data_IF_069603352142
#
_entry.id   IF_069603352142
#
_cell.length_a   1.000
_cell.length_b   1.000
_cell.length_c   1.000
_cell.angle_alpha   90.00
_cell.angle_beta   90.00
_cell.angle_gamma   90.00
#
_symmetry.space_group_name_H-M   'P 1'
#
loop_
_entity.id
_entity.type
_entity.pdbx_description
1 polymer ?
#
# COMPACT_ATOMS: atom_id res chain seq x y z
N UNK A 1 16.05 15.30 16.04
CA UNK A 1 16.78 16.35 14.42
C UNK A 1 15.43 17.14 14.50
N UNK A 2 15.66 18.41 14.06
CA UNK A 2 14.48 19.32 13.83
C UNK A 2 13.34 19.00 12.68
N UNK A 3 12.21 19.01 12.90
CA UNK A 3 11.12 18.93 12.24
C UNK A 3 11.08 20.28 11.64
N UNK A 4 11.12 21.09 12.18
CA UNK A 4 11.18 22.66 11.79
C UNK A 4 10.99 23.45 10.31
N UNK A 5 11.96 22.72 9.25
CA UNK A 5 12.19 23.00 7.90
C UNK A 5 10.62 23.05 7.07
N UNK A 6 10.04 22.57 7.65
CA UNK A 6 8.69 22.62 6.80
C UNK A 6 7.26 23.60 7.13
N UNK A 7 7.38 24.25 7.77
CA UNK A 7 6.32 25.05 8.53
C UNK A 7 6.34 26.17 7.59
N UNK A 8 5.00 26.59 7.42
CA UNK A 8 4.58 26.96 6.09
C UNK A 8 5.32 26.86 4.64
N UNK A 9 5.75 25.65 4.04
CA UNK A 9 6.06 25.15 2.89
C UNK A 9 4.82 24.84 1.94
N UNK A 10 4.65 25.00 1.24
CA UNK A 10 3.57 24.60 0.28
C UNK A 10 3.82 23.27 -0.56
N UNK A 11 3.59 22.09 -0.40
CA UNK A 11 3.19 20.82 -1.05
C UNK A 11 2.04 20.63 -1.72
N UNK A 12 2.50 20.17 -2.81
CA UNK A 12 1.30 19.62 -3.81
C UNK A 12 1.49 18.42 -3.59
N UNK A 13 0.49 17.95 -3.18
CA UNK A 13 0.39 15.74 -3.26
C UNK A 13 -0.46 15.89 -4.38
N UNK A 14 0.38 15.69 -5.38
CA UNK A 14 -0.57 14.38 -6.57
C UNK A 14 -0.95 13.27 -6.05
N UNK A 15 -2.01 12.79 -6.58
CA UNK A 15 -2.57 11.28 -6.54
C UNK A 15 -3.73 10.78 -6.92
N UNK A 16 -4.04 9.26 -7.33
CA UNK A 16 -4.87 9.16 -8.37
C UNK A 16 -6.10 9.46 -7.64
N UNK A 17 -7.49 9.80 -7.70
CA UNK A 17 -8.57 9.92 -7.60
C UNK A 17 -9.40 8.45 -6.95
N UNK A 18 -8.16 7.63 -6.33
CA UNK A 18 -8.27 6.11 -6.03
C UNK A 18 -8.89 6.10 -4.61
N UNK A 19 -10.11 5.42 -4.07
CA UNK A 19 -10.37 5.57 -2.65
C UNK A 19 -10.49 4.02 -1.36
N UNK A 20 -10.44 3.45 -2.28
CA UNK A 20 -10.78 1.96 -1.81
C UNK A 20 -9.17 0.52 -1.46
N UNK A 21 -8.21 1.62 -1.84
CA UNK A 21 -7.14 0.82 -2.02
C UNK A 21 -6.12 1.62 -0.92
N UNK A 22 -5.05 0.46 -1.08
CA UNK A 22 -3.47 1.07 -0.38
C UNK A 22 -2.90 2.03 -0.39
N UNK A 23 -2.95 2.52 -1.65
CA UNK A 23 -3.08 3.76 -1.96
C UNK A 23 -3.39 5.27 -1.35
N UNK A 24 -4.22 5.10 -1.50
CA UNK A 24 -5.35 5.73 -0.28
C UNK A 24 -5.00 6.01 0.65
N UNK A 25 -5.06 5.17 1.92
CA UNK A 25 -4.50 4.98 2.84
C UNK A 25 -2.83 5.94 2.98
N UNK A 26 -1.94 5.50 2.04
CA UNK A 26 -0.61 6.09 2.10
C UNK A 26 -1.14 7.57 1.89
N UNK A 27 -1.88 8.16 1.08
CA UNK A 27 -2.19 9.38 0.77
C UNK A 27 -2.47 10.03 2.32
N UNK A 28 -3.61 9.36 2.55
CA UNK A 28 -3.95 10.01 3.81
C UNK A 28 -2.43 10.21 5.01
N UNK A 29 -1.61 9.49 4.86
CA UNK A 29 -0.84 9.13 6.11
C UNK A 29 0.32 10.54 5.61
N UNK A 30 0.29 10.66 4.35
CA UNK A 30 0.92 11.60 3.89
C UNK A 30 0.95 13.10 4.37
N UNK A 31 -0.35 13.27 3.87
CA UNK A 31 -1.14 14.37 4.33
C UNK A 31 -0.87 14.79 5.21
N UNK A 32 -0.92 13.71 6.83
CA UNK A 32 -1.60 13.97 8.14
C UNK A 32 0.59 14.21 8.59
N UNK A 33 1.00 13.75 7.83
CA UNK A 33 2.41 13.66 7.80
C UNK A 33 3.34 15.26 7.45
N UNK A 34 2.86 15.50 6.70
CA UNK A 34 3.38 16.72 5.90
C UNK A 34 2.57 18.15 7.14
N UNK A 35 1.46 17.80 7.24
CA UNK A 35 0.98 19.03 8.16
C UNK A 35 1.03 18.78 9.84
N UNK A 36 1.42 17.88 10.32
CA UNK A 36 1.95 17.53 11.41
C UNK A 36 3.76 17.99 11.33
N UNK A 37 4.37 18.49 10.39
CA UNK A 37 5.80 19.40 9.98
C UNK A 37 5.00 20.62 10.12
N UNK A 38 4.18 21.53 9.70
CA UNK A 38 3.57 22.34 9.75
C UNK A 38 3.61 22.86 8.47
N UNK A 39 3.28 22.21 7.46
CA UNK A 39 3.22 22.25 6.44
C UNK A 39 1.74 22.57 5.32
N UNK A 40 1.70 23.47 4.77
CA UNK A 40 0.26 23.62 3.49
C UNK A 40 0.32 22.89 2.71
N UNK A 41 -0.35 21.59 2.72
CA UNK A 41 -0.89 20.54 1.52
C UNK A 41 -2.02 20.84 1.06
N UNK A 42 -1.74 20.64 -0.06
CA UNK A 42 -2.75 20.57 -1.58
C UNK A 42 -2.77 19.31 -2.16
N UNK A 43 -3.58 18.57 -1.42
CA UNK A 43 -3.80 17.18 -1.88
C UNK A 43 -4.82 17.17 -3.47
N UNK A 44 -4.11 16.85 -4.44
CA UNK A 44 -4.65 16.86 -5.88
C UNK A 44 -4.71 15.46 -6.39
N UNK A 45 -6.51 15.02 -6.47
CA UNK A 45 -6.61 13.83 -6.94
C UNK A 45 -7.05 13.93 -8.15
N UNK A 46 -6.65 13.52 -8.95
CA UNK A 46 -6.19 12.88 -10.81
C UNK A 46 -7.19 11.95 -11.19
N UNK A 47 -7.75 11.97 -12.03
CA UNK A 47 -8.51 10.87 -12.58
C UNK A 47 -7.66 10.57 -13.86
N UNK A 48 -6.98 9.08 -13.52
CA UNK A 48 -6.25 8.98 -15.02
C UNK A 48 -6.57 7.59 -15.45
N UNK A 49 -7.57 7.04 -15.41
CA UNK A 49 -8.72 6.16 -15.65
C UNK A 49 -9.24 6.24 -16.96
N UNK A 50 -9.63 5.94 -18.37
CA UNK A 50 -10.53 6.03 -19.30
C UNK A 50 -11.57 6.42 -19.93
N UNK A 51 -12.24 6.41 -18.63
CA UNK A 51 -13.84 6.48 -18.04
C UNK A 51 -14.22 7.93 -18.27
N UNK A 52 -14.89 7.36 -19.84
CA UNK A 52 -15.78 8.58 -20.68
C UNK A 52 -17.07 8.92 -19.88
N UNK A 53 -17.33 9.19 -18.84
CA UNK A 53 -17.98 9.84 -17.77
C UNK A 53 -18.59 11.34 -18.14
N UNK A 54 -19.58 11.37 -18.96
CA UNK A 54 -20.12 12.83 -19.31
C UNK A 54 -20.49 13.16 -17.70
N UNK A 55 -19.66 14.74 -17.85
CA UNK A 55 -19.84 15.35 -16.07
C UNK A 55 -18.72 15.28 -14.86
N UNK A 56 -17.92 15.73 -15.26
CA UNK A 56 -16.82 16.08 -14.60
C UNK A 56 -17.24 16.14 -13.09
N UNK A 57 -18.74 16.61 -12.21
CA UNK A 57 -19.35 16.81 -11.34
C UNK A 57 -19.77 15.53 -10.85
N UNK A 58 -19.82 14.67 -11.33
CA UNK A 58 -20.41 13.05 -10.95
C UNK A 58 -18.91 12.46 -10.34
N UNK A 59 -18.09 12.80 -11.43
CA UNK A 59 -16.72 11.66 -10.48
C UNK A 59 -16.24 12.44 -9.10
N UNK A 60 -16.38 13.61 -9.36
CA UNK A 60 -15.76 14.41 -8.29
C UNK A 60 -16.47 14.57 -7.16
N UNK A 61 -17.84 14.38 -7.42
CA UNK A 61 -18.81 14.01 -6.08
C UNK A 61 -18.72 12.63 -5.34
N UNK A 62 -18.85 11.58 -6.21
CA UNK A 62 -18.36 10.29 -5.97
C UNK A 62 -17.36 10.07 -5.10
N UNK A 63 -16.07 10.67 -5.43
CA UNK A 63 -14.94 10.93 -5.02
C UNK A 63 -15.28 11.21 -3.74
N UNK A 64 -15.33 12.88 -3.47
CA UNK A 64 -15.59 13.32 -2.17
C UNK A 64 -16.65 12.37 -1.54
N UNK A 65 -17.71 12.60 -1.92
CA UNK A 65 -18.58 11.30 -0.59
C UNK A 65 -17.65 10.21 -0.26
N UNK A 66 -16.89 9.57 -1.25
CA UNK A 66 -16.32 8.15 -0.65
C UNK A 66 -14.80 8.41 0.13
N UNK A 67 -14.66 9.58 0.48
CA UNK A 67 -13.52 10.23 0.95
C UNK A 67 -13.33 11.40 1.81
N UNK A 68 -14.43 11.34 3.06
CA UNK A 68 -14.94 12.05 4.14
C UNK A 68 -13.72 12.88 4.69
N UNK A 69 -12.69 11.92 4.96
CA UNK A 69 -11.29 12.23 5.99
C UNK A 69 -10.56 13.06 4.95
N UNK A 70 -10.90 12.92 3.95
CA UNK A 70 -9.73 14.42 3.51
C UNK A 70 -11.01 15.70 3.42
N UNK A 71 -10.25 16.82 3.62
CA UNK A 71 -10.97 18.11 4.29
C UNK A 71 -11.06 18.76 2.91
N UNK A 72 -12.46 19.21 2.75
CA UNK A 72 -13.33 19.50 1.64
C UNK A 72 -12.84 20.96 1.04
N UNK A 73 -12.17 21.46 2.07
CA UNK A 73 -11.88 22.60 1.50
C UNK A 73 -10.14 22.38 1.33
N UNK A 74 -9.77 21.70 1.04
CA UNK A 74 -8.35 21.64 0.97
C UNK A 74 -7.67 20.60 -0.02
N UNK A 75 -8.83 19.56 -0.81
CA UNK A 75 -8.82 18.74 -1.70
C UNK A 75 -9.27 19.62 -3.20
N UNK A 76 -8.42 19.30 -4.16
CA UNK A 76 -8.71 19.69 -5.52
C UNK A 76 -8.76 18.71 -6.45
N UNK A 77 -9.38 18.21 -7.37
CA UNK A 77 -9.96 17.50 -8.31
C UNK A 77 -9.68 17.89 -9.73
N UNK A 78 -8.96 17.34 -10.38
CA UNK A 78 -8.12 17.10 -12.12
C UNK A 78 -8.42 16.34 -12.25
N UNK A 79 -9.16 16.04 -13.76
CA UNK A 79 -9.23 15.05 -14.94
C UNK A 79 -9.21 15.47 -16.26
N UNK A 80 -9.26 14.55 -17.05
CA UNK A 80 -8.98 15.17 -19.04
C UNK A 80 -10.64 15.48 -19.22
N UNK A 81 -10.89 17.16 -19.64
CA UNK A 81 -12.05 17.15 -19.93
C UNK A 81 -12.19 16.01 -21.44
N UNK A 82 -13.56 16.35 -21.85
CA UNK A 82 -14.33 14.90 -22.73
C UNK A 82 -13.69 15.28 -24.12
N UNK A 83 -13.18 16.63 -24.48
CA UNK A 83 -13.21 17.24 -25.74
C UNK A 83 -11.57 17.05 -25.93
N UNK A 84 -10.97 16.93 -24.97
CA UNK A 84 -9.47 16.99 -25.00
C UNK A 84 -9.21 15.31 -25.22
N UNK A 85 -10.01 14.35 -25.04
CA UNK A 85 -9.67 12.94 -25.60
C UNK A 85 -10.56 12.54 -27.26
N UNK A 86 -11.28 13.75 -27.96
CA UNK A 86 -11.74 13.64 -28.81
C UNK A 86 -10.68 14.28 -30.24
N UNK A 87 -9.72 14.94 -29.31
CA UNK A 87 -8.31 15.74 -30.53
C UNK A 87 -7.51 14.50 -31.60
N UNK A 88 -7.04 14.65 -32.67
CA UNK A 88 -5.89 13.85 -33.08
C UNK A 88 -5.02 13.27 -32.64
N UNK A 89 -4.39 14.44 -31.83
CA UNK A 89 -3.23 14.05 -30.50
C UNK A 89 -3.17 12.96 -29.75
N UNK A 90 -4.89 13.15 -29.10
CA UNK A 90 -5.08 11.65 -28.05
C UNK A 90 -5.13 10.44 -29.12
N UNK A 91 -5.62 10.87 -30.02
CA UNK A 91 -6.35 9.05 -30.69
C UNK A 91 -4.75 8.74 -31.47
N UNK A 92 -3.66 9.34 -31.92
CA UNK A 92 -2.67 8.64 -32.24
C UNK A 92 -1.58 8.57 -31.51
N UNK A 93 -1.50 9.05 -30.11
CA UNK A 93 -0.41 9.15 -28.96
C UNK A 93 -1.07 8.61 -28.04
N UNK A 94 -2.18 8.32 -27.68
CA UNK A 94 -2.71 8.03 -26.60
C UNK A 94 -2.99 6.94 -26.85
N UNK A 95 -4.54 6.74 -27.34
CA UNK A 95 -5.72 5.51 -27.70
C UNK A 95 -4.98 4.61 -28.69
N UNK A 96 -4.00 5.07 -29.91
CA UNK A 96 -3.30 4.32 -30.70
C UNK A 96 -2.57 3.28 -29.79
N UNK A 97 -1.51 3.44 -29.38
CA UNK A 97 -0.76 2.66 -28.32
C UNK A 97 -0.99 1.81 -27.51
N UNK A 98 -2.24 2.29 -26.81
CA UNK A 98 -3.19 1.52 -25.75
C UNK A 98 -3.46 0.30 -26.14
N UNK A 99 -4.36 0.84 -27.44
CA UNK A 99 -5.20 -0.64 -28.43
C UNK A 99 -4.06 -1.15 -28.87
N UNK A 100 -2.53 -1.29 -28.89
CA UNK A 100 -1.44 -1.80 -29.21
C UNK A 100 -0.75 -2.08 -27.98
N UNK A 101 -0.94 -2.28 -26.77
CA UNK A 101 -0.90 -2.99 -25.95
C UNK A 101 0.14 -2.02 -24.84
N UNK A 102 0.04 -0.61 -24.81
CA UNK A 102 0.41 0.52 -24.12
C UNK A 102 -0.18 0.77 -23.17
N UNK A 103 -0.41 0.15 -21.86
CA UNK A 103 -1.20 0.04 -21.02
C UNK A 103 -0.87 1.66 -20.46
N UNK A 104 0.37 2.00 -20.20
CA UNK A 104 0.85 3.27 -19.98
C UNK A 104 0.47 4.18 -20.16
N UNK A 105 0.47 4.72 -21.75
CA UNK A 105 -0.02 5.51 -23.08
C UNK A 105 -1.44 6.07 -21.91
N UNK A 106 -3.00 5.29 -21.94
CA UNK A 106 -3.74 6.07 -21.76
C UNK A 106 -3.60 6.57 -20.67
N UNK A 107 -2.90 6.30 -19.04
CA UNK A 107 -2.89 6.96 -17.73
C UNK A 107 -2.04 7.97 -17.98
N UNK A 108 -0.89 8.01 -18.68
CA UNK A 108 -0.28 9.58 -18.97
C UNK A 108 -0.57 10.35 -19.63
N UNK A 109 -1.61 9.71 -20.78
CA UNK A 109 -2.09 11.02 -21.65
C UNK A 109 -3.69 11.37 -21.10
N UNK A 110 -4.01 10.86 -20.12
CA UNK A 110 -5.22 11.15 -19.62
C UNK A 110 -4.79 12.64 -18.64
N UNK A 111 -3.80 11.87 -17.47
CA UNK A 111 -3.10 12.38 -16.67
C UNK A 111 -2.15 13.81 -17.15
N UNK A 112 -1.71 13.92 -18.25
CA UNK A 112 -1.28 14.99 -18.92
C UNK A 112 -2.31 16.16 -19.55
N UNK A 113 -3.80 15.53 -19.90
CA UNK A 113 -4.87 16.45 -20.36
C UNK A 113 -5.50 16.50 -18.79
N UNK A 114 -5.37 16.44 -18.02
CA UNK A 114 -6.53 16.56 -16.63
C UNK A 114 -5.99 18.43 -16.95
N UNK A 115 -7.52 18.67 -16.59
CA UNK A 115 -7.35 20.13 -16.13
C UNK A 115 -7.53 20.47 -14.71
N UNK A 116 -6.57 20.75 -14.19
CA UNK A 116 -6.66 21.48 -12.90
C UNK A 116 -6.88 23.22 -12.87
N UNK A 117 -7.63 23.46 -11.15
CA UNK A 117 -7.94 24.43 -10.88
C UNK A 117 -7.10 25.82 -11.34
N UNK A 118 -7.36 26.89 -11.84
CA UNK A 118 -6.13 27.81 -12.28
C UNK A 118 -5.39 28.34 -10.88
N UNK A 119 -5.96 28.46 -9.65
CA UNK A 119 -5.32 28.97 -8.59
C UNK A 119 -4.53 27.67 -8.46
N UNK A 120 -4.24 26.61 -8.23
CA UNK A 120 -3.73 25.78 -8.07
C UNK A 120 -2.62 25.67 -8.64
N UNK A 121 -3.03 25.51 -10.42
CA UNK A 121 -1.68 25.74 -11.49
C UNK A 121 -0.70 26.69 -11.76
N UNK A 122 -1.12 27.69 -10.84
CA UNK A 122 -0.86 29.35 -10.61
C UNK A 122 0.40 29.27 -9.82
N UNK A 123 0.04 28.70 -8.58
CA UNK A 123 0.43 28.40 -6.87
C UNK A 123 1.67 28.27 -7.35
N UNK A 124 2.82 29.15 -6.95
CA UNK A 124 4.45 28.35 -6.90
C UNK A 124 4.30 26.92 -5.23
N UNK A 125 4.95 26.26 -5.85
CA UNK A 125 5.39 25.46 -4.41
C UNK A 125 6.51 24.89 -4.41
N UNK A 126 6.69 24.75 -3.13
CA UNK A 126 7.95 24.33 -2.54
C UNK A 126 8.98 23.00 -3.17
N UNK A 127 7.59 22.20 -2.84
CA UNK A 127 7.53 20.74 -2.92
C UNK A 127 6.36 20.22 -3.63
N UNK A 128 6.60 19.29 -4.58
CA UNK A 128 5.41 18.31 -5.24
C UNK A 128 6.09 17.01 -4.83
N UNK A 129 4.94 16.30 -4.26
CA UNK A 129 5.02 14.68 -3.86
C UNK A 129 4.49 14.10 -4.80
N UNK A 130 4.75 13.43 -5.84
CA UNK A 130 3.57 12.61 -6.51
C UNK A 130 3.73 11.22 -6.15
N UNK A 131 2.32 10.66 -6.51
CA UNK A 131 1.89 9.05 -6.52
C UNK A 131 1.76 8.32 -7.40
N UNK A 132 2.69 7.20 -7.97
CA UNK A 132 2.71 6.78 -9.26
C UNK A 132 3.03 7.54 -10.32
N UNK A 133 4.04 6.74 -11.00
CA UNK A 133 4.57 7.53 -12.26
C UNK A 133 3.91 7.98 -13.18
N UNK A 134 1.72 7.28 -13.53
CA UNK A 134 1.38 7.96 -14.77
C UNK A 134 0.92 9.11 -13.82
N UNK A 135 0.87 9.88 -12.99
CA UNK A 135 0.53 11.40 -12.58
C UNK A 135 2.13 12.06 -12.46
N UNK A 136 2.75 11.89 -12.80
CA UNK A 136 4.35 12.52 -13.52
C UNK A 136 4.24 13.79 -14.17
N UNK A 137 2.89 13.52 -15.50
CA UNK A 137 2.75 14.85 -16.47
C UNK A 137 2.43 15.62 -15.11
N UNK A 138 1.28 15.96 -14.52
CA UNK A 138 0.65 16.46 -13.58
C UNK A 138 1.76 17.12 -12.54
N UNK A 139 2.59 16.35 -11.79
CA UNK A 139 3.61 17.11 -11.38
C UNK A 139 4.32 17.81 -12.09
N UNK A 140 5.36 17.29 -12.87
CA UNK A 140 5.91 18.45 -13.40
C UNK A 140 5.45 19.91 -13.97
N UNK A 141 4.22 19.92 -14.41
CA UNK A 141 3.20 21.00 -14.70
C UNK A 141 3.26 21.87 -13.43
N UNK A 142 3.21 21.01 -12.21
CA UNK A 142 3.01 21.96 -10.89
C UNK A 142 4.20 22.59 -10.25
N UNK A 143 5.60 21.65 -10.59
CA UNK A 143 6.74 21.84 -10.23
C UNK A 143 7.41 22.96 -11.48
N UNK A 144 7.11 23.82 -12.60
CA UNK A 144 7.44 24.37 -13.19
C UNK A 144 8.86 23.98 -13.62
N UNK A 145 9.61 23.11 -12.77
CA UNK A 145 11.24 23.49 -13.44
C UNK A 145 11.25 24.19 -12.01
N UNK A 146 11.09 24.27 -11.05
CA UNK A 146 11.32 24.78 -9.82
C UNK A 146 11.40 24.02 -8.60
N UNK A 147 10.17 23.76 -8.48
CA UNK A 147 9.85 22.98 -7.26
C UNK A 147 10.68 21.07 -7.55
N UNK A 148 11.27 20.68 -6.57
CA UNK A 148 11.19 19.14 -6.40
C UNK A 148 10.22 19.02 -6.90
N UNK A 149 10.45 16.97 -7.18
CA UNK A 149 9.59 15.96 -7.29
C UNK A 149 10.05 15.37 -6.58
N UNK A 150 9.25 14.57 -5.49
CA UNK A 150 9.24 13.34 -4.76
C UNK A 150 8.32 12.30 -5.20
N UNK A 151 8.58 11.17 -5.81
CA UNK A 151 7.66 10.37 -6.43
C UNK A 151 7.72 8.63 -5.49
N UNK A 152 6.52 8.73 -5.29
CA UNK A 152 5.98 7.15 -4.31
C UNK A 152 5.54 6.42 -6.14
N UNK A 153 6.85 5.44 -6.11
CA UNK A 153 6.54 4.38 -6.64
C UNK A 153 5.50 3.56 -6.84
N UNK A 154 5.17 3.49 -5.46
CA UNK A 154 3.94 2.21 -4.98
C UNK A 154 4.63 0.77 -5.38
N UNK A 155 4.39 0.23 -6.51
CA UNK A 155 4.33 -1.11 -6.90
C UNK A 155 5.05 -0.86 -8.29
N UNK A 156 6.06 -1.77 -8.82
CA UNK A 156 6.26 -2.02 -10.39
C UNK A 156 4.69 -1.97 -11.28
N UNK A 157 4.74 -1.27 -11.76
CA UNK A 157 3.70 -1.43 -12.49
C UNK A 157 3.26 -2.06 -13.57
N UNK A 158 4.55 -2.40 -14.15
CA UNK A 158 4.84 -3.40 -15.19
C UNK A 158 4.97 -4.79 -14.80
N UNK A 159 5.52 -4.92 -13.91
CA UNK A 159 5.20 -6.62 -12.90
C UNK A 159 3.44 -6.99 -13.10
N UNK A 160 2.86 -5.76 -11.89
CA UNK A 160 1.18 -5.92 -11.27
C UNK A 160 0.58 -6.22 -13.08
N UNK A 161 0.85 -5.52 -14.26
CA UNK A 161 0.13 -5.60 -15.02
C UNK A 161 0.19 -7.33 -16.00
N UNK A 162 1.54 -7.58 -16.02
CA UNK A 162 2.11 -8.96 -16.21
C UNK A 162 0.89 -9.61 -15.63
N UNK A 163 1.16 -9.60 -13.84
CA UNK A 163 0.42 -9.93 -13.60
C UNK A 163 -1.21 -10.71 -14.03
N UNK A 164 -1.33 -9.21 -14.08
CA UNK A 164 -2.89 -9.25 -14.28
C UNK A 164 -3.65 -9.48 -15.59
N UNK A 165 -2.83 -9.20 -16.45
CA UNK A 165 -2.76 -10.18 -18.16
C UNK A 165 -2.70 -11.69 -17.73
N UNK A 166 -1.95 -12.34 -17.25
CA UNK A 166 -1.73 -13.50 -17.19
C UNK A 166 -2.86 -14.36 -16.51
N UNK A 167 -3.63 -13.95 -15.44
CA UNK A 167 -4.61 -13.94 -14.68
C UNK A 167 -6.22 -13.78 -15.33
N UNK A 168 -6.06 -12.77 -16.38
CA UNK A 168 -7.29 -12.52 -16.87
C UNK A 168 -6.82 -12.48 -18.49
N UNK A 169 -6.85 -13.64 -19.25
CA UNK A 169 -5.96 -13.48 -20.81
C UNK A 169 -6.87 -13.51 -21.41
N UNK A 170 -8.29 -13.12 -21.32
CA UNK A 170 -9.41 -12.60 -22.32
C UNK A 170 -9.34 -10.62 -22.42
N UNK A 171 -8.54 -10.33 -21.27
CA UNK A 171 -8.84 -8.99 -21.12
C UNK A 171 -7.71 -8.46 -22.63
N UNK A 172 -8.27 -7.04 -23.02
CA UNK A 172 -7.35 -6.86 -24.65
C UNK A 172 -7.86 -5.25 -24.20
N UNK A 173 -6.15 -4.73 -24.68
CA UNK A 173 -5.17 -4.88 -25.26
C UNK A 173 -4.35 -5.77 -23.84
N UNK A 174 -3.55 -6.86 -24.06
CA UNK A 174 -2.64 -6.98 -23.25
C UNK A 174 -1.22 -5.95 -23.44
N UNK A 175 -0.72 -6.00 -22.22
CA UNK A 175 0.29 -5.12 -21.67
C UNK A 175 1.74 -5.99 -22.00
N UNK A 176 2.72 -5.47 -23.40
CA UNK A 176 3.72 -5.97 -23.11
C UNK A 176 4.52 -5.59 -22.17
N UNK A 177 5.00 -6.34 -21.12
CA UNK A 177 5.88 -5.97 -19.73
C UNK A 177 7.06 -4.82 -19.97
N UNK A 178 8.29 -4.99 -21.21
CA UNK A 178 9.09 -4.26 -21.62
C UNK A 178 8.83 -2.95 -21.83
N UNK A 179 7.27 -3.14 -22.81
CA UNK A 179 7.13 -1.47 -23.49
C UNK A 179 6.52 -0.85 -22.00
N UNK A 180 5.97 -1.43 -21.30
CA UNK A 180 5.19 -0.78 -20.10
C UNK A 180 6.61 -0.20 -19.06
N UNK A 181 7.58 -1.30 -19.11
CA UNK A 181 7.98 -0.75 -17.90
C UNK A 181 9.58 0.26 -18.76
N UNK A 182 9.81 0.26 -20.02
CA UNK A 182 10.47 1.69 -20.57
C UNK A 182 9.42 2.69 -20.52
N UNK A 183 8.33 2.76 -20.48
CA UNK A 183 8.04 4.04 -19.80
C UNK A 183 7.56 4.55 -18.82
N UNK A 184 7.27 3.57 -17.90
CA UNK A 184 7.31 3.92 -16.31
C UNK A 184 8.85 4.17 -15.83
N UNK A 185 9.84 3.78 -16.06
CA UNK A 185 11.03 4.34 -16.12
C UNK A 185 11.59 5.56 -16.37
N UNK A 186 10.93 6.20 -17.77
CA UNK A 186 11.15 6.99 -18.46
C UNK A 186 10.25 8.24 -17.58
N UNK A 187 9.30 7.87 -17.47
CA UNK A 187 8.27 8.79 -16.45
C UNK A 187 8.94 9.32 -15.43
N UNK A 188 9.67 8.02 -14.20
CA UNK A 188 10.13 8.34 -13.46
C UNK A 188 11.49 8.88 -13.04
N UNK A 189 12.36 8.92 -14.00
CA UNK A 189 13.46 9.91 -14.21
C UNK A 189 13.37 11.51 -14.34
N UNK A 190 12.36 12.16 -14.24
CA UNK A 190 11.89 13.28 -14.15
C UNK A 190 11.27 13.14 -12.56
N UNK A 191 11.63 12.73 -11.76
CA UNK A 191 11.79 13.05 -10.31
C UNK A 191 13.19 12.93 -9.64
N UNK A 192 12.51 13.89 -8.65
CA UNK A 192 14.41 14.48 -8.15
C UNK A 192 14.34 13.28 -6.94
N UNK A 193 13.49 12.36 -6.57
CA UNK A 193 13.80 11.33 -5.59
C UNK A 193 12.81 10.49 -5.78
N UNK A 194 13.09 9.01 -5.75
CA UNK A 194 12.47 7.58 -6.08
C UNK A 194 12.00 7.28 -4.40
N UNK A 195 11.04 7.27 -4.02
CA UNK A 195 10.19 6.60 -2.86
C UNK A 195 10.05 5.65 -3.12
N UNK A 196 10.64 4.38 -2.52
CA UNK A 196 9.76 2.81 -2.68
C UNK A 196 8.79 2.27 -1.38
N UNK A 197 8.08 1.43 -1.56
CA UNK A 197 7.29 1.48 0.17
C UNK A 197 7.69 -0.27 0.35
N UNK A 198 8.79 -0.51 -0.26
CA UNK A 198 8.84 -2.15 0.31
C UNK A 198 10.33 -2.38 -0.05
N UNK A 199 10.89 -2.80 0.58
CA UNK A 199 12.61 -2.99 0.29
C UNK A 199 12.84 -3.75 -0.54
N UNK A 200 11.72 -4.86 -1.35
CA UNK A 200 12.27 -6.23 -2.66
C UNK A 200 12.61 -4.84 -4.14
N UNK A 201 11.33 -3.81 -3.97
CA UNK A 201 10.88 -3.00 -4.92
C UNK A 201 12.00 -2.37 -4.86
N UNK A 202 12.69 -1.44 -3.85
CA UNK A 202 13.76 -0.42 -3.82
C UNK A 202 14.93 -0.86 -4.37
N UNK A 203 14.82 -2.34 -3.90
CA UNK A 203 16.22 -2.77 -5.03
C UNK A 203 15.79 -3.33 -6.12
N UNK A 204 14.54 -3.81 -6.75
CA UNK A 204 14.53 -3.84 -8.30
C UNK A 204 14.61 -2.27 -8.83
N UNK A 205 14.47 -1.50 -8.64
CA UNK A 205 13.84 -0.08 -9.28
C UNK A 205 15.40 0.36 -9.00
N UNK A 206 16.22 0.37 -7.76
CA UNK A 206 18.12 0.72 -7.87
C UNK A 206 18.44 -0.14 -9.26
N UNK A 207 18.11 -1.30 -9.37
CA UNK A 207 19.04 -2.00 -10.44
C UNK A 207 18.40 -1.26 -11.96
N UNK A 208 17.39 -1.18 -12.00
CA UNK A 208 16.42 -0.71 -12.94
C UNK A 208 16.87 0.59 -13.42
N UNK A 209 17.08 1.52 -12.49
CA UNK A 209 17.72 2.93 -12.73
C UNK A 209 18.38 3.81 -11.97
N UNK A 210 19.58 3.41 -12.11
CA UNK A 210 20.88 3.53 -10.79
C UNK A 210 21.63 4.91 -11.25
N UNK A 211 20.94 5.49 -11.73
CA UNK A 211 21.14 7.14 -12.28
C UNK A 211 19.89 8.05 -11.10
N UNK A 212 19.38 7.14 -10.53
CA UNK A 212 18.18 8.47 -9.70
C UNK A 212 18.73 8.15 -8.55
N UNK A 213 17.87 8.80 -7.48
CA UNK A 213 18.10 8.55 -6.27
C UNK A 213 17.03 7.93 -5.70
N UNK A 214 17.50 6.78 -4.63
CA UNK A 214 16.48 5.96 -4.59
C UNK A 214 16.69 5.85 -2.83
N UNK A 215 15.04 5.95 -1.93
CA UNK A 215 14.98 5.65 -0.69
C UNK A 215 14.12 4.71 -0.40
N UNK A 216 13.88 3.84 0.89
CA UNK A 216 13.11 2.98 1.40
C UNK A 216 12.37 3.98 2.19
N UNK A 217 11.27 4.05 2.00
CA UNK A 217 10.06 4.71 3.12
C UNK A 217 8.71 3.78 2.85
N UNK A 218 9.01 3.20 4.19
CA UNK A 218 7.24 2.25 4.28
C UNK A 218 6.37 3.07 4.63
N UNK A 219 4.70 2.77 4.26
CA UNK A 219 3.80 3.60 4.39
C UNK A 219 3.17 3.15 5.95
N UNK A 220 3.01 4.64 6.69
CA UNK A 220 2.32 4.70 7.98
C UNK A 220 1.14 3.83 8.06
N UNK A 221 1.54 3.22 8.71
CA UNK A 221 0.50 2.03 9.15
C UNK A 221 0.30 2.31 10.91
N UNK A 222 -1.51 2.72 10.79
CA UNK A 222 -2.15 2.53 12.51
C UNK A 222 -1.31 1.16 12.90
N UNK A 223 -1.60 1.67 14.34
CA UNK A 223 -1.00 0.71 15.22
C UNK A 223 -2.25 -0.19 16.01
N UNK A 224 -1.82 -1.83 16.00
CA UNK A 224 -3.27 -1.97 16.96
C UNK A 224 -3.46 -1.89 18.31
N UNK A 225 -4.47 -1.52 18.98
CA UNK A 225 -4.21 -1.40 19.98
C UNK A 225 -3.85 -2.66 21.43
N UNK A 226 -2.85 -1.91 22.02
CA UNK A 226 -2.72 -2.68 23.23
C UNK A 226 -4.05 -2.63 24.26
N UNK A 227 -3.93 -4.23 24.54
CA UNK A 227 -4.82 -4.86 25.24
C UNK A 227 -4.64 -5.27 26.50
N UNK A 228 -5.21 -5.97 27.43
CA UNK A 228 -5.08 -6.39 28.45
C UNK A 228 -4.28 -7.63 28.53
N UNK A 229 -4.69 -8.24 27.21
CA UNK A 229 -3.95 -9.76 26.35
C UNK A 229 -5.44 -10.88 26.68
N UNK A 230 -5.24 -11.43 25.96
CA UNK A 230 -5.72 -13.05 26.04
C UNK A 230 -5.55 -14.35 25.54
N UNK A 231 -5.98 -15.39 25.19
CA UNK A 231 -5.67 -16.63 25.29
C UNK A 231 -6.10 -17.09 23.60
N UNK A 232 -6.21 -16.41 22.67
CA UNK A 232 -6.75 -16.36 21.55
C UNK A 232 -5.65 -16.66 20.60
N UNK A 233 -5.33 -17.63 19.66
CA UNK A 233 -4.51 -17.72 18.54
C UNK A 233 -5.40 -17.18 17.42
N UNK A 234 -4.60 -16.15 16.39
CA UNK A 234 -5.50 -15.73 15.50
C UNK A 234 -4.88 -15.55 14.22
N UNK A 235 -5.80 -15.37 12.66
CA UNK A 235 -5.30 -15.42 11.67
C UNK A 235 -6.32 -13.94 11.46
N UNK A 236 -5.80 -13.02 11.09
CA UNK A 236 -6.80 -11.61 10.49
C UNK A 236 -6.67 -11.56 8.87
N UNK A 237 -7.93 -11.56 8.24
CA UNK A 237 -7.83 -11.81 6.98
C UNK A 237 -8.81 -11.25 6.40
N UNK A 238 -8.59 -10.72 5.21
CA UNK A 238 -9.66 -9.83 4.04
C UNK A 238 -9.79 -10.85 2.98
N UNK A 239 -11.15 -10.65 2.10
CA UNK A 239 -11.26 -11.31 1.38
C UNK A 239 -11.04 -10.86 -0.38
N UNK A 240 -9.19 -11.55 -0.50
CA UNK A 240 -8.67 -11.48 -1.23
C UNK A 240 -8.29 -13.05 -1.89
N UNK A 241 -7.64 -12.50 -3.22
CA UNK A 241 -7.63 -14.27 -3.38
C UNK A 241 -6.41 -14.80 -2.51
N UNK A 242 -5.63 -13.92 -2.67
CA UNK A 242 -4.12 -14.30 -1.97
C UNK A 242 -4.17 -14.97 -0.22
N UNK A 243 -5.42 -14.32 0.26
CA UNK A 243 -5.65 -14.36 1.62
C UNK A 243 -6.51 -15.70 1.69
N UNK A 244 -7.34 -15.55 1.08
CA UNK A 244 -8.26 -16.82 0.49
C UNK A 244 -7.27 -17.79 0.46
N UNK A 245 -6.29 -18.42 -0.34
CA UNK A 245 -5.94 -18.99 -0.55
C UNK A 245 -4.70 -19.73 0.19
N UNK A 246 -4.30 -18.78 1.26
CA UNK A 246 -3.46 -18.75 2.42
C UNK A 246 -4.21 -19.28 3.54
N UNK A 247 -5.72 -18.69 3.54
CA UNK A 247 -6.21 -19.54 4.91
C UNK A 247 -6.59 -21.24 4.39
N UNK A 248 -6.86 -21.43 3.54
CA UNK A 248 -7.13 -22.86 2.77
C UNK A 248 -6.28 -23.61 2.39
N UNK A 249 -5.04 -23.15 2.64
CA UNK A 249 -3.35 -23.66 2.76
C UNK A 249 -3.32 -23.88 4.31
N UNK A 250 -3.43 -22.75 5.34
CA UNK A 250 -3.39 -23.24 6.32
C UNK A 250 -4.56 -24.31 6.97
N UNK A 251 -5.76 -23.94 6.34
CA UNK A 251 -6.97 -25.27 7.02
C UNK A 251 -6.97 -26.83 6.49
N UNK A 252 -6.05 -27.12 5.02
CA UNK A 252 -5.59 -28.19 4.80
C UNK A 252 -4.52 -28.92 5.23
N UNK A 253 -3.25 -27.75 5.56
CA UNK A 253 -2.16 -28.70 5.22
C UNK A 253 -1.54 -28.28 6.93
N UNK A 254 -1.73 -27.03 7.55
CA UNK A 254 -1.36 -27.15 8.82
C UNK A 254 -2.14 -27.11 10.16
N UNK A 255 -3.61 -27.20 10.00
CA UNK A 255 -4.78 -27.46 10.90
C UNK A 255 -5.01 -28.85 11.57
N UNK A 256 -4.85 -29.76 10.54
CA UNK A 256 -4.86 -31.36 10.84
C UNK A 256 -3.67 -31.99 11.61
N UNK A 257 -2.43 -31.07 11.98
CA UNK A 257 -1.41 -31.50 12.17
C UNK A 257 -0.88 -30.70 13.48
N UNK A 258 -2.22 -29.83 13.85
CA UNK A 258 -2.01 -29.37 15.23
C UNK A 258 -3.52 -29.52 15.80
N UNK A 259 -4.07 -31.20 15.65
CA UNK A 259 -5.04 -31.09 16.14
C UNK A 259 -5.43 -30.79 18.20
N UNK A 260 -6.35 -30.13 18.47
CA UNK A 260 -6.85 -29.54 19.40
C UNK A 260 -6.24 -28.17 19.67
N UNK A 261 -5.49 -27.35 19.00
CA UNK A 261 -5.12 -25.85 19.10
C UNK A 261 -6.22 -25.14 18.59
N UNK A 262 -7.09 -24.47 18.68
CA UNK A 262 -8.26 -23.56 18.52
C UNK A 262 -7.20 -22.30 18.07
N UNK A 263 -7.70 -22.22 16.71
CA UNK A 263 -7.39 -20.93 16.18
C UNK A 263 -8.19 -20.20 15.49
N UNK A 264 -8.32 -18.87 15.78
CA UNK A 264 -9.89 -18.04 15.47
C UNK A 264 -9.42 -17.39 14.09
N UNK A 265 -10.31 -16.78 12.85
CA UNK A 265 -9.78 -16.19 11.42
C UNK A 265 -11.03 -15.51 11.71
N UNK A 266 -10.61 -14.22 11.79
CA UNK A 266 -11.16 -13.21 11.93
C UNK A 266 -11.43 -12.30 10.64
N UNK A 267 -12.10 -11.67 10.31
CA UNK A 267 -12.42 -10.64 8.71
C UNK A 267 -13.27 -11.39 7.79
N UNK A 268 -13.49 -10.63 6.34
CA UNK A 268 -13.98 -11.46 5.90
C UNK A 268 -13.56 -12.33 4.64
N UNK A 269 -12.92 -12.90 5.13
CA UNK A 269 -11.74 -14.31 4.00
C UNK A 269 -12.98 -15.61 4.28
N UNK A 270 -14.03 -15.62 5.09
CA UNK A 270 -14.55 -16.80 5.41
C UNK A 270 -15.59 -16.53 4.28
N UNK A 271 -16.47 -15.86 3.37
CA UNK A 271 -17.08 -15.81 2.02
C UNK A 271 -16.34 -16.35 0.94
N UNK A 272 -14.57 -15.60 1.08
CA UNK A 272 -13.73 -16.47 0.16
C UNK A 272 -13.63 -17.82 0.18
N UNK A 273 -13.61 -17.90 1.76
CA UNK A 273 -12.88 -19.96 1.56
C UNK A 273 -14.20 -20.45 1.20
N UNK A 274 -15.56 -20.27 1.97
CA UNK A 274 -16.75 -20.74 1.26
C UNK A 274 -17.01 -21.10 -0.17
N UNK A 275 -16.86 -19.66 -0.74
CA UNK A 275 -16.74 -20.09 -2.17
C UNK A 275 -15.89 -20.96 -2.55
N UNK A 276 -14.29 -20.66 -2.06
CA UNK A 276 -13.30 -21.82 -3.17
C UNK A 276 -13.19 -22.94 -2.43
N UNK A 277 -13.54 -23.54 -1.44
CA UNK A 277 -13.23 -24.33 -0.46
C UNK A 277 -14.00 -25.06 0.76
N UNK A 278 -16.06 -25.15 -0.04
CA UNK A 278 -16.40 -25.36 0.97
C UNK A 278 -16.73 -26.71 1.88
N UNK A 279 -16.48 -27.74 1.00
CA UNK A 279 -16.08 -28.74 2.09
C UNK A 279 -15.48 -28.53 3.57
N UNK A 280 -13.98 -27.58 3.10
CA UNK A 280 -13.51 -27.18 4.01
C UNK A 280 -14.09 -25.95 4.68
N UNK A 281 -14.09 -25.41 4.78
CA UNK A 281 -14.80 -24.20 4.93
C UNK A 281 -16.29 -24.79 6.25
N UNK A 282 -17.38 -26.18 5.80
CA UNK A 282 -18.29 -26.56 6.79
C UNK A 282 -17.35 -27.35 7.73
N UNK A 283 -16.58 -27.75 7.57
CA UNK A 283 -15.67 -28.60 8.64
C UNK A 283 -14.62 -27.79 9.86
N UNK A 284 -14.79 -26.54 9.40
CA UNK A 284 -13.89 -25.68 10.14
C UNK A 284 -14.70 -24.40 10.49
N UNK A 285 -16.06 -23.93 10.20
CA UNK A 285 -16.66 -23.28 10.44
C UNK A 285 -16.62 -22.41 11.49
N UNK A 286 -16.73 -22.77 12.94
CA UNK A 286 -16.35 -22.76 14.10
C UNK A 286 -15.42 -22.03 14.46
N UNK A 287 -13.98 -21.79 13.67
CA UNK A 287 -13.08 -21.02 13.45
C UNK A 287 -12.79 -19.33 12.99
N UNK A 288 -14.15 -19.18 12.26
CA UNK A 288 -14.34 -17.98 11.54
C UNK A 288 -15.37 -17.47 12.26
N UNK A 289 -14.78 -15.85 12.60
CA UNK A 289 -15.50 -15.19 13.77
C UNK A 289 -15.84 -14.14 12.64
N UNK A 290 -16.18 -14.16 10.54
CA UNK A 290 -16.62 -13.25 10.19
C UNK A 290 -16.08 -11.79 10.13
N UNK A 291 -16.92 -11.00 9.58
CA UNK A 291 -16.26 -9.57 9.69
C UNK A 291 -16.20 -8.92 11.05
N UNK A 292 -15.21 -8.20 11.16
CA UNK A 292 -14.90 -7.37 12.58
C UNK A 292 -14.75 -5.91 12.18
N UNK A 293 -15.55 -5.15 13.11
CA UNK A 293 -15.76 -3.98 12.83
C UNK A 293 -14.05 -3.10 13.51
N UNK A 294 -13.60 -3.43 14.39
CA UNK A 294 -12.47 -3.21 14.50
C UNK A 294 -11.47 -4.15 14.97
N UNK A 295 -10.67 -4.71 14.11
CA UNK A 295 -9.34 -5.62 13.95
C UNK A 295 -8.76 -5.96 14.76
N UNK A 296 -8.21 -4.06 15.55
CA UNK A 296 -7.55 -3.84 16.54
C UNK A 296 -8.11 -4.81 18.16
N UNK A 297 -9.30 -5.16 18.29
CA UNK A 297 -9.68 -5.74 19.44
C UNK A 297 -9.35 -7.13 19.20
N UNK A 298 -9.19 -7.56 17.76
CA UNK A 298 -8.80 -9.51 17.96
C UNK A 298 -7.29 -9.41 18.56
N UNK A 299 -6.54 -8.76 18.33
CA UNK A 299 -5.06 -8.77 18.78
C UNK A 299 -5.19 -8.23 20.03
N UNK A 300 -5.60 -7.45 20.61
CA UNK A 300 -6.05 -7.19 22.07
C UNK A 300 -6.38 -8.26 22.92
N UNK A 301 -7.26 -9.39 22.45
CA UNK A 301 -7.52 -10.15 22.93
C UNK A 301 -6.58 -11.32 22.52
N UNK A 302 -5.35 -11.64 21.88
CA UNK A 302 -4.96 -12.52 21.01
C UNK A 302 -3.64 -12.56 22.08
N UNK A 303 -3.03 -13.98 22.20
CA UNK A 303 -1.40 -14.29 22.67
C UNK A 303 -0.82 -14.79 21.46
N UNK A 304 -0.98 -14.72 20.44
CA UNK A 304 -0.62 -15.45 19.16
C UNK A 304 -0.98 -14.81 17.87
N UNK A 305 -0.02 -14.50 16.81
CA UNK A 305 -0.60 -14.22 15.50
C UNK A 305 -0.37 -15.25 14.60
N UNK A 306 -0.70 -15.26 13.72
CA UNK A 306 -0.31 -16.35 12.66
C UNK A 306 -0.51 -15.88 11.57
N UNK A 307 0.64 -15.60 10.73
CA UNK A 307 0.30 -15.30 8.91
C UNK A 307 0.95 -16.38 8.20
N UNK A 308 -0.25 -17.42 7.97
CA UNK A 308 0.12 -18.19 7.17
C UNK A 308 -0.05 -17.70 5.66
N UNK A 309 0.90 -16.73 5.06
CA UNK A 309 0.85 -16.23 3.85
C UNK A 309 1.47 -17.18 2.55
N UNK A 310 0.83 -17.39 1.70
CA UNK A 310 1.67 -18.69 0.34
C UNK A 310 1.96 -17.70 -0.77
N UNK A 311 1.49 -16.27 -0.93
CA UNK A 311 1.33 -15.25 -2.31
C UNK A 311 0.96 -14.02 -2.13
N UNK A 312 1.16 -13.28 -3.27
CA UNK A 312 0.45 -11.82 -3.01
C UNK A 312 1.90 -11.02 -3.36
N UNK A 313 1.79 -10.05 -3.41
CA UNK A 313 2.78 -8.56 -3.70
C UNK A 313 2.90 -7.57 -3.28
N UNK A 314 3.79 -6.57 -3.19
CA UNK A 314 4.03 -5.79 -2.56
C UNK A 314 4.04 -5.73 -0.71
N UNK A 315 3.65 -4.76 -0.08
CA UNK A 315 4.31 -5.21 1.54
C UNK A 315 2.89 -5.68 2.02
N UNK A 316 3.64 -6.46 3.01
CA UNK A 316 2.46 -7.09 3.71
C UNK A 316 1.47 -6.54 5.03
N UNK A 317 0.59 -5.55 5.05
CA UNK A 317 0.22 -4.65 5.74
C UNK A 317 -0.57 -5.50 6.84
N UNK A 318 -0.80 -6.66 6.81
CA UNK A 318 -1.08 -7.52 7.89
C UNK A 318 -0.46 -7.91 9.17
N UNK A 319 1.15 -7.95 8.23
CA UNK A 319 1.62 -8.17 9.07
C UNK A 319 2.68 -7.43 9.60
N UNK A 320 2.48 -5.87 8.97
CA UNK A 320 2.91 -4.68 10.05
C UNK A 320 2.07 -4.74 11.05
N UNK A 321 0.92 -4.85 10.53
CA UNK A 321 -0.44 -4.87 11.63
C UNK A 321 -0.05 -5.85 13.00
N UNK A 322 0.32 -7.00 12.60
CA UNK A 322 0.72 -7.91 13.49
C UNK A 322 2.14 -7.78 14.73
N UNK A 323 3.26 -7.14 13.83
CA UNK A 323 4.00 -6.65 14.65
C UNK A 323 3.63 -5.30 15.73
N UNK A 324 3.14 -4.32 15.16
CA UNK A 324 2.55 -3.21 15.96
C UNK A 324 1.40 -3.82 17.19
N UNK A 325 1.07 -4.93 17.38
CA UNK A 325 0.66 -5.25 18.25
C UNK A 325 1.59 -5.82 19.27
N UNK A 326 2.57 -6.07 19.10
CA UNK A 326 3.70 -6.98 20.09
C UNK A 326 3.72 -7.96 20.51
N UNK A 327 2.54 -8.81 20.03
CA UNK A 327 2.12 -10.73 20.10
C UNK A 327 3.43 -11.45 19.74
N UNK A 328 3.76 -12.39 19.65
CA UNK A 328 4.56 -13.02 19.13
C UNK A 328 3.75 -13.67 17.97
N UNK A 329 4.62 -13.72 17.05
CA UNK A 329 4.00 -14.25 15.88
C UNK A 329 4.59 -15.58 15.00
N UNK A 330 3.69 -16.26 14.17
CA UNK A 330 4.42 -17.60 13.26
C UNK A 330 4.08 -17.24 12.19
N UNK A 331 4.83 -17.07 11.14
CA UNK A 331 5.05 -16.36 9.61
C UNK A 331 5.67 -17.47 8.74
N UNK A 332 5.06 -17.65 7.54
CA UNK A 332 5.58 -17.80 6.39
C UNK A 332 6.81 -16.88 6.00
N UNK A 333 7.60 -16.87 4.96
CA UNK A 333 8.46 -16.10 4.43
C UNK A 333 7.87 -15.04 3.21
N UNK A 334 6.69 -15.53 3.24
CA UNK A 334 6.37 -14.53 2.20
C UNK A 334 5.01 -13.66 2.99
N UNK A 335 4.94 -14.17 3.95
CA UNK A 335 3.86 -13.10 5.03
C UNK A 335 5.11 -11.60 5.60
N UNK A 336 6.77 -11.95 4.90
CA UNK A 336 7.10 -10.70 5.34
C UNK A 336 7.89 -10.06 4.35
N UNK A 337 7.22 -10.46 3.21
CA UNK A 337 7.27 -9.72 1.82
C UNK A 337 7.54 -8.33 1.92
N UNK A 338 8.90 -7.58 1.66
CA UNK A 338 8.38 -6.12 1.27
C UNK A 338 9.15 -5.38 2.56
N UNK A 339 9.64 -6.01 3.49
CA UNK A 339 10.17 -5.69 4.18
C UNK A 339 11.48 -6.10 4.06
N UNK A 340 12.35 -5.58 5.22
CA UNK A 340 13.75 -5.68 4.67
C UNK A 340 14.54 -6.89 5.86
N UNK A 341 15.85 -7.15 5.94
CA UNK A 341 16.38 -8.62 6.08
C UNK A 341 16.10 -8.65 7.85
N UNK A 342 16.28 -7.55 8.89
CA UNK A 342 16.25 -7.33 9.89
C UNK A 342 14.54 -8.27 10.36
N UNK A 343 13.64 -7.74 9.47
CA UNK A 343 12.07 -8.44 10.40
C UNK A 343 12.41 -9.81 10.31
N UNK A 344 12.83 -10.71 9.05
CA UNK A 344 13.19 -12.17 9.36
C UNK A 344 13.95 -12.56 10.61
N UNK A 345 14.57 -11.37 11.66
CA UNK A 345 15.34 -11.83 12.59
C UNK A 345 14.90 -11.71 14.07
N UNK A 346 13.64 -11.67 13.84
CA UNK A 346 13.05 -10.23 15.10
C UNK A 346 13.27 -11.44 16.21
N UNK A 347 13.44 -11.10 17.31
CA UNK A 347 12.93 -12.03 18.53
C UNK A 347 10.85 -12.27 18.73
N UNK A 348 10.34 -13.28 18.91
CA UNK A 348 9.15 -13.48 18.80
C UNK A 348 8.90 -13.70 17.60
N UNK A 349 9.12 -13.56 16.44
CA UNK A 349 8.93 -13.84 14.80
C UNK A 349 9.32 -14.64 14.48
N UNK A 350 8.73 -16.05 14.47
CA UNK A 350 9.36 -17.38 14.21
C UNK A 350 8.70 -17.56 12.57
N UNK A 351 9.96 -17.39 11.69
CA UNK A 351 9.43 -17.80 10.29
C UNK A 351 10.19 -19.32 9.93
N UNK A 352 9.10 -19.77 9.27
CA UNK A 352 9.11 -21.37 9.03
C UNK A 352 8.50 -21.44 7.88
N UNK A 353 8.89 -22.29 6.77
CA UNK A 353 8.68 -22.01 5.26
C UNK A 353 8.33 -23.62 5.05
N UNK A 354 7.84 -24.38 6.16
CA UNK A 354 6.96 -25.60 5.65
C UNK A 354 5.53 -25.70 6.38
N UNK A 355 4.87 -26.70 6.18
CA UNK A 355 3.68 -26.62 6.77
C UNK A 355 3.56 -27.30 8.43
N UNK A 356 4.89 -28.51 8.15
CA UNK A 356 4.91 -29.07 9.46
C UNK A 356 6.04 -28.46 10.25
N UNK A 357 6.56 -27.67 9.82
CA UNK A 357 7.33 -26.78 10.70
C UNK A 357 6.12 -25.44 11.20
N UNK A 358 5.52 -25.46 10.76
CA UNK A 358 4.53 -24.15 11.06
C UNK A 358 4.02 -24.94 12.27
N UNK A 359 3.34 -26.00 11.83
CA UNK A 359 1.88 -26.94 12.74
C UNK A 359 3.30 -26.74 13.65
N UNK A 360 3.98 -27.47 13.66
CA UNK A 360 5.14 -27.78 15.30
C UNK A 360 5.77 -26.69 15.67
N UNK A 361 5.69 -25.61 15.15
CA UNK A 361 5.88 -24.31 16.08
C UNK A 361 4.30 -23.56 16.75
N UNK A 362 3.21 -23.70 15.95
CA UNK A 362 1.96 -23.53 16.87
C UNK A 362 1.43 -24.30 18.15
N UNK A 363 1.94 -25.55 17.55
CA UNK A 363 1.49 -26.40 18.98
C UNK A 363 2.69 -26.09 20.45
N UNK A 364 3.89 -25.96 20.02
CA UNK A 364 4.77 -25.26 20.94
C UNK A 364 3.66 -24.01 21.85
N UNK A 365 3.92 -22.95 20.56
CA UNK A 365 3.23 -21.52 20.87
C UNK A 365 1.96 -21.74 21.78
N UNK A 366 1.34 -22.87 21.31
CA UNK A 366 -0.48 -22.72 22.24
C UNK A 366 0.12 -23.27 23.15
N UNK A 367 1.10 -23.81 23.95
CA UNK A 367 1.03 -24.10 24.87
C UNK A 367 1.79 -22.81 25.99
N UNK A 368 2.25 -21.97 25.28
CA UNK A 368 2.53 -20.90 25.87
C UNK A 368 1.65 -19.84 27.04
N UNK A 369 1.73 -18.91 27.94
CA UNK A 369 1.29 -18.25 28.61
C UNK A 369 0.84 -17.15 27.91
N UNK A 370 -0.07 -16.37 28.03
CA UNK A 370 -0.52 -15.01 27.34
C UNK A 370 0.50 -13.78 27.87
N UNK A 371 1.22 -13.42 26.87
CA UNK A 371 2.14 -12.28 26.97
C UNK A 371 1.64 -11.15 28.40
N UNK A 372 1.95 -10.48 28.99
CA UNK A 372 1.70 -9.07 29.42
C UNK A 372 1.69 -8.11 28.82
N UNK A 373 1.13 -7.13 28.96
CA UNK A 373 1.06 -5.87 27.98
C UNK A 373 2.42 -4.92 28.27
N UNK A 374 3.09 -5.33 29.18
CA UNK A 374 4.41 -4.89 29.30
C UNK A 374 5.55 -5.58 28.38
N UNK A 375 5.39 -7.01 28.23
CA UNK A 375 6.19 -7.36 27.50
C UNK A 375 5.79 -7.41 26.13
N UNK A 376 4.41 -6.83 25.25
CA UNK A 376 4.22 -6.73 24.07
C UNK A 376 4.72 -5.32 23.78
N UNK A 377 4.47 -4.04 24.88
CA UNK A 377 5.23 -3.23 24.94
C UNK A 377 6.87 -2.93 24.79
N UNK A 378 7.80 -4.01 25.16
CA UNK A 378 8.81 -4.47 25.39
C UNK A 378 9.32 -4.82 24.09
N UNK A 379 8.17 -5.53 23.10
CA UNK A 379 8.50 -6.16 21.85
C UNK A 379 9.35 -5.92 20.94
N UNK A 380 10.28 -6.77 20.48
CA UNK A 380 11.45 -5.98 18.95
C UNK A 380 10.28 -5.78 18.21
N UNK A 381 9.62 -6.82 17.44
CA UNK A 381 8.60 -6.45 16.92
C UNK A 381 7.83 -5.45 16.63
N UNK A 382 7.02 -4.86 17.81
CA UNK A 382 6.83 -3.83 18.07
C UNK A 382 7.53 -2.60 18.19
N UNK A 383 8.61 -2.62 18.53
CA UNK A 383 10.31 -1.88 18.39
C UNK A 383 10.39 -1.59 16.74
N UNK A 384 10.38 -2.76 16.06
CA UNK A 384 10.34 -2.73 14.34
C UNK A 384 9.66 -1.77 14.03
N UNK A 385 8.29 -1.86 14.16
CA UNK A 385 7.27 -1.18 13.68
C UNK A 385 6.80 0.08 14.21
N UNK A 386 7.28 0.50 15.33
CA UNK A 386 7.69 1.85 15.47
C UNK A 386 8.67 2.85 14.83
N UNK A 387 9.38 1.85 14.92
CA UNK A 387 11.15 2.66 14.21
C UNK A 387 10.63 2.98 12.36
N UNK A 388 9.82 1.93 12.07
CA UNK A 388 9.73 1.90 10.08
C UNK A 388 8.40 2.23 10.04
N UNK A 389 7.09 1.74 10.68
CA UNK A 389 6.45 2.14 10.32
C UNK A 389 5.15 3.27 11.04
N UNK A 390 5.63 3.42 12.14
CA UNK A 390 4.55 4.52 12.54
C UNK A 390 4.35 5.86 12.12
N UNK A 391 3.31 6.52 11.87
CA UNK A 391 3.51 7.87 11.24
C UNK A 391 4.29 9.06 11.96
N UNK A 392 4.87 8.89 13.28
CA UNK A 392 6.33 8.96 13.46
C UNK A 392 7.27 8.86 13.21
N UNK A 393 7.46 7.71 12.57
CA UNK A 393 8.83 7.37 11.92
C UNK A 393 9.00 7.63 10.68
N UNK A 394 7.45 7.50 9.92
CA UNK A 394 7.49 8.00 8.43
C UNK A 394 7.56 9.34 8.35
N UNK A 395 7.28 10.32 9.36
CA UNK A 395 7.03 11.79 9.24
C UNK A 395 8.78 12.33 9.48
N UNK A 396 9.79 11.53 10.19
CA UNK A 396 11.30 11.73 10.49
C UNK A 396 11.81 11.29 9.19
N UNK A 397 11.55 10.22 8.77
CA UNK A 397 12.09 10.05 7.25
C UNK A 397 11.68 10.23 6.67
N UNK A 398 10.82 11.25 6.02
CA UNK A 398 10.02 11.67 4.99
C UNK A 398 10.87 13.02 5.11
N UNK A 399 10.96 13.92 6.48
CA UNK A 399 11.72 14.94 6.41
C UNK A 399 13.15 14.71 6.27
N UNK A 400 13.44 13.64 6.72
CA UNK A 400 15.27 13.44 6.17
C UNK A 400 15.54 13.60 5.30
N UNK A 401 14.44 12.70 3.97
CA UNK A 401 14.66 12.89 2.71
C UNK A 401 14.61 13.71 2.17
N UNK A 402 13.83 14.87 2.21
CA UNK A 402 12.92 15.81 1.53
C UNK A 402 14.01 16.98 2.04
N UNK A 403 14.18 17.25 3.25
CA UNK A 403 15.06 18.59 3.13
C UNK A 403 16.32 18.62 2.63
N UNK A 404 17.33 17.71 1.79
CA UNK A 404 18.03 18.04 0.90
C UNK A 404 17.72 19.19 -0.60
N UNK A 405 16.52 18.21 -0.44
CA UNK A 405 15.80 19.20 -2.19
C UNK A 405 15.08 20.31 -1.67
N UNK A 406 15.26 20.89 -0.22
CA UNK A 406 14.30 22.04 -0.16
C UNK A 406 15.53 23.14 0.33
N UNK A 407 17.17 22.75 0.26
CA UNK A 407 17.73 23.31 0.58
C UNK A 407 18.25 23.65 1.83
N UNK A 408 17.12 22.72 2.99
CA UNK A 408 17.48 22.72 4.10
C UNK A 408 18.27 22.05 4.88
#
# INVERSE_FOLDING_TARGET
>A
MSEAGFAGRRVALVHPSWHSCGTYRVVLGQIEAYRAMGAEVFPIAVSSDPGFVPGRDWIWKSFAQATPELDAGLRFYGGAPFHAVLGPRFLTRTLWPYLHGDQAAIRLGMAARAKLPRELAARDYDLVHCNHFFLMPVARRLARGRAPILLDTHDLQARQFELFNARMPWLSPRVAYEQMLAQELEAMRGADLLLHLNAQEAEDFRALLPEKRHALLYPPTPSAPMGPGGADIVIVSSNNTANVESVIWFLREIAPKAPGVAVKIAGNVDAGVRAGAPELYEAHKGRFLGRVDDPGAVYAGAKLVLLPTISGTGLSIKTVEAMSSGLPIIATPQALRGMDAEAFQLPGVSVVETADDFAGALTVSAADSPPRESDRSASPARAYYESRFSLPAYRRSLATLAKPLLGL
#
